data_IF_571555973738
#
_entry.id   IF_571555973738
#
_cell.length_a   1.000
_cell.length_b   1.000
_cell.length_c   1.000
_cell.angle_alpha   90.00
_cell.angle_beta   90.00
_cell.angle_gamma   90.00
#
_symmetry.space_group_name_H-M   'P 1'
#
loop_
_entity.id
_entity.type
_entity.pdbx_description
1 polymer ?
#
# COMPACT_ATOMS: atom_id res chain seq x y z
N UNK A 1 -11.31 -13.78 -40.90
CA UNK A 1 -9.32 -13.37 -40.43
C UNK A 1 -8.84 -11.75 -40.38
N UNK A 2 -8.83 -11.39 -39.55
CA UNK A 2 -8.66 -10.06 -39.14
C UNK A 2 -7.78 -9.97 -37.49
N UNK A 3 -7.02 -9.96 -37.69
CA UNK A 3 -5.94 -9.98 -36.19
C UNK A 3 -5.95 -8.37 -35.67
N UNK A 4 -7.10 -8.49 -34.95
CA UNK A 4 -7.27 -7.00 -33.93
C UNK A 4 -6.42 -7.20 -32.83
N UNK A 5 -5.02 -6.22 -32.73
CA UNK A 5 -3.83 -5.88 -31.86
C UNK A 5 -4.79 -6.36 -30.81
N UNK A 6 -4.74 -7.66 -29.97
CA UNK A 6 -5.29 -7.82 -28.56
C UNK A 6 -4.10 -7.11 -27.81
N UNK A 7 -4.41 -5.71 -26.84
CA UNK A 7 -4.30 -5.37 -26.27
C UNK A 7 -5.38 -5.63 -25.07
N UNK A 8 -4.88 -6.75 -23.77
CA UNK A 8 -5.60 -6.44 -22.95
C UNK A 8 -5.35 -4.90 -22.08
N UNK A 9 -6.45 -4.47 -22.35
CA UNK A 9 -6.40 -3.43 -21.31
C UNK A 9 -6.80 -3.85 -20.26
N UNK A 10 -5.54 -3.44 -19.55
CA UNK A 10 -6.24 -3.44 -18.09
C UNK A 10 -7.04 -3.00 -17.45
N UNK A 11 -8.14 -3.50 -16.53
CA UNK A 11 -9.40 -3.03 -16.21
C UNK A 11 -9.10 -1.93 -15.52
N UNK A 12 -10.03 -0.84 -15.81
CA UNK A 12 -9.70 0.29 -15.19
C UNK A 12 -10.75 0.73 -14.04
N UNK A 13 -10.39 0.66 -12.86
CA UNK A 13 -11.48 1.34 -11.84
C UNK A 13 -10.94 2.34 -11.92
N UNK A 14 -12.39 3.45 -11.83
CA UNK A 14 -12.34 4.41 -10.65
C UNK A 14 -12.25 4.39 -9.10
N UNK A 15 -10.94 4.14 -8.75
CA UNK A 15 -11.17 4.36 -7.06
C UNK A 15 -11.39 5.94 -6.68
N UNK A 16 -11.59 6.09 -5.35
CA UNK A 16 -11.84 7.48 -4.93
C UNK A 16 -10.64 8.58 -4.82
N UNK A 17 -9.81 7.76 -5.06
CA UNK A 17 -8.13 8.55 -4.68
C UNK A 17 -7.80 8.24 -6.07
N UNK A 18 -8.27 8.04 -7.37
CA UNK A 18 -7.48 8.18 -8.89
C UNK A 18 -7.84 7.20 -9.89
N UNK A 19 -7.53 7.37 -10.55
CA UNK A 19 -7.90 5.97 -12.07
C UNK A 19 -6.56 4.84 -11.98
N UNK A 20 -6.54 4.31 -11.26
CA UNK A 20 -5.57 3.56 -11.30
C UNK A 20 -5.31 1.75 -12.34
N UNK A 21 -4.45 1.47 -12.67
CA UNK A 21 -4.66 0.47 -13.60
C UNK A 21 -4.56 -0.63 -12.66
N UNK A 22 -5.79 -1.67 -12.53
CA UNK A 22 -5.83 -2.63 -11.62
C UNK A 22 -4.54 -4.01 -12.08
N UNK A 23 -3.80 -4.20 -11.58
CA UNK A 23 -2.52 -4.96 -11.71
C UNK A 23 -2.83 -6.24 -10.53
N UNK A 24 -2.47 -7.34 -10.83
CA UNK A 24 -1.91 -8.36 -9.50
C UNK A 24 -0.94 -7.85 -9.13
N UNK A 25 -1.51 -7.82 -7.46
CA UNK A 25 0.14 -7.69 -6.49
C UNK A 25 0.50 -8.42 -5.66
N UNK A 26 1.92 -8.51 -5.73
CA UNK A 26 2.01 -9.95 -4.20
C UNK A 26 1.57 -8.73 -3.05
N UNK A 27 0.85 -9.53 -2.31
CA UNK A 27 0.80 -9.05 -0.64
C UNK A 27 1.80 -9.12 0.11
N UNK A 28 2.47 -10.12 0.32
CA UNK A 28 3.95 -10.06 1.39
C UNK A 28 4.67 -8.82 0.59
N UNK A 29 5.02 -8.29 -0.80
CA UNK A 29 5.58 -7.66 -1.34
C UNK A 29 5.50 -6.21 -1.08
N UNK A 30 4.01 -5.91 -1.02
CA UNK A 30 4.11 -4.78 -0.40
C UNK A 30 4.04 -4.53 1.18
N UNK A 31 3.51 -5.49 2.21
CA UNK A 31 3.91 -5.64 3.17
C UNK A 31 5.46 -5.57 3.87
N UNK A 32 6.06 -6.02 2.91
CA UNK A 32 7.78 -5.86 3.10
C UNK A 32 8.21 -4.54 2.69
N UNK A 33 7.61 -3.87 1.63
CA UNK A 33 7.85 -2.48 1.87
C UNK A 33 7.78 -1.43 2.64
N UNK A 34 6.13 -1.48 2.96
CA UNK A 34 6.19 -0.85 4.35
C UNK A 34 6.39 -1.03 5.81
N UNK A 35 7.13 -2.31 5.79
CA UNK A 35 8.08 -2.56 6.71
C UNK A 35 9.40 -1.38 6.45
N UNK A 36 10.18 -1.47 5.55
CA UNK A 36 11.41 -0.61 5.16
C UNK A 36 10.81 0.92 5.41
N UNK A 37 9.72 1.48 5.43
CA UNK A 37 9.34 2.89 5.87
C UNK A 37 7.61 2.60 5.31
N UNK A 38 7.16 3.33 6.38
CA UNK A 38 5.29 3.31 6.34
C UNK A 38 5.24 4.46 5.14
N UNK A 39 4.17 3.82 4.23
CA UNK A 39 3.82 4.34 3.74
C UNK A 39 3.95 4.06 2.27
N UNK A 40 5.52 3.43 1.98
CA UNK A 40 5.96 3.05 0.87
C UNK A 40 5.45 1.75 0.29
N UNK A 41 4.51 0.71 1.20
CA UNK A 41 3.39 0.08 0.49
C UNK A 41 2.51 0.63 -0.23
N UNK A 42 1.88 1.86 0.08
CA UNK A 42 1.00 2.72 -0.61
C UNK A 42 1.17 3.04 -2.21
N UNK A 43 2.39 3.13 -2.33
CA UNK A 43 3.20 4.07 -3.22
C UNK A 43 3.62 2.78 -4.38
N UNK A 44 3.64 1.22 -3.81
CA UNK A 44 3.84 -0.06 -4.53
C UNK A 44 2.14 -0.12 -5.11
N UNK A 45 1.61 -0.12 -4.72
CA UNK A 45 0.15 -0.25 -4.88
C UNK A 45 -0.72 1.03 -5.89
N UNK A 46 0.23 2.06 -5.94
CA UNK A 46 -0.27 3.07 -7.22
C UNK A 46 -1.12 4.08 -6.45
N UNK A 47 -0.96 3.69 -5.06
CA UNK A 47 -1.91 5.00 -4.19
C UNK A 47 -1.40 6.08 -3.39
N UNK A 48 -0.68 6.80 -4.54
CA UNK A 48 -0.16 7.80 -3.95
C UNK A 48 0.01 8.90 -3.17
N UNK A 49 -1.46 9.23 -2.89
CA UNK A 49 -2.33 10.26 -2.41
C UNK A 49 -1.92 9.83 -0.93
N UNK A 50 -2.80 8.41 -0.95
CA UNK A 50 -2.64 7.48 0.59
C UNK A 50 -0.91 7.38 1.16
N UNK A 51 -0.25 6.91 0.30
CA UNK A 51 0.96 6.92 0.00
C UNK A 51 1.69 8.16 1.09
N UNK A 52 1.79 9.22 0.30
CA UNK A 52 2.13 10.95 0.88
C UNK A 52 1.61 10.96 2.09
N UNK A 53 0.61 11.23 2.43
CA UNK A 53 -0.30 11.11 3.53
C UNK A 53 0.65 10.30 4.45
N UNK A 54 0.44 9.59 4.58
CA UNK A 54 1.48 8.10 5.88
C UNK A 54 2.96 8.77 5.87
N UNK A 55 3.49 9.19 4.83
CA UNK A 55 4.97 9.48 4.95
C UNK A 55 4.79 10.80 5.17
N UNK A 56 4.02 12.16 5.20
CA UNK A 56 4.39 13.27 5.75
C UNK A 56 3.73 12.93 7.28
N UNK A 57 2.67 12.05 7.79
CA UNK A 57 2.86 12.00 9.20
C UNK A 57 3.50 11.21 9.72
N UNK A 58 4.26 10.37 9.46
CA UNK A 58 5.50 9.54 9.61
C UNK A 58 7.06 10.38 9.69
N UNK A 59 7.05 11.47 8.68
CA UNK A 59 8.25 12.51 9.16
C UNK A 59 7.68 13.57 10.15
N UNK A 60 6.48 14.14 10.17
CA UNK A 60 5.83 14.70 11.08
C UNK A 60 6.12 14.21 12.60
N UNK A 61 5.92 13.35 12.96
CA UNK A 61 5.93 11.99 14.24
C UNK A 61 7.54 12.22 14.16
N UNK A 62 8.49 11.66 13.71
CA UNK A 62 9.58 11.59 13.27
C UNK A 62 10.52 13.09 14.14
N UNK A 63 10.18 13.77 13.26
CA UNK A 63 10.09 15.42 13.89
C UNK A 63 10.25 15.91 15.35
N UNK A 64 8.95 15.73 15.58
CA UNK A 64 8.54 15.89 16.69
C UNK A 64 8.83 14.95 18.34
N UNK A 65 8.77 13.64 18.09
CA UNK A 65 9.90 13.12 18.75
C UNK A 65 11.22 13.03 18.76
N UNK A 66 11.91 13.72 17.98
CA UNK A 66 13.21 14.21 17.91
C UNK A 66 13.74 12.32 18.15
N UNK A 67 13.13 11.43 17.22
CA UNK A 67 13.90 10.17 17.15
C UNK A 67 15.11 10.31 16.81
N UNK A 68 15.61 10.91 15.63
CA UNK A 68 16.26 10.71 14.40
C UNK A 68 18.12 11.08 15.69
N UNK A 69 18.09 11.95 16.51
CA UNK A 69 18.67 12.64 17.52
C UNK A 69 18.72 11.90 18.49
N UNK A 70 17.81 11.14 19.35
CA UNK A 70 17.68 9.61 20.16
C UNK A 70 18.82 8.66 19.35
N UNK A 71 18.66 8.14 18.21
CA UNK A 71 19.05 7.45 17.73
C UNK A 71 20.53 7.27 17.50
N UNK A 72 21.00 8.54 17.24
CA UNK A 72 22.12 9.06 16.83
C UNK A 72 22.69 8.77 18.49
N UNK A 73 22.27 9.78 19.44
CA UNK A 73 23.33 9.88 21.40
C UNK A 73 22.91 8.12 21.44
N UNK A 74 21.91 6.99 21.06
CA UNK A 74 22.11 5.78 21.54
C UNK A 74 23.36 5.25 20.41
N UNK A 75 23.80 5.41 19.29
CA UNK A 75 24.83 4.73 18.61
C UNK A 75 26.03 5.00 19.38
N UNK A 76 25.66 6.34 19.89
CA UNK A 76 27.34 6.73 21.04
C UNK A 76 27.30 6.40 22.23
N UNK A 77 26.53 5.84 22.70
CA UNK A 77 26.23 4.88 23.90
C UNK A 77 25.75 6.04 24.87
N UNK A 78 25.03 6.90 24.72
CA UNK A 78 24.71 8.18 26.11
C UNK A 78 23.30 7.50 25.72
N UNK A 79 22.65 7.04 26.37
CA UNK A 79 21.60 6.36 26.71
C UNK A 79 20.56 7.49 27.08
N UNK A 80 21.36 8.00 28.05
CA UNK A 80 20.46 9.08 29.58
C UNK A 80 20.39 10.12 28.57
N UNK A 81 21.65 10.76 27.74
CA UNK A 81 21.13 11.96 26.90
C UNK A 81 19.53 11.29 26.02
N UNK A 82 20.12 10.26 25.21
CA UNK A 82 18.30 9.77 24.11
C UNK A 82 17.29 9.69 24.86
N UNK A 83 17.28 9.64 25.94
CA UNK A 83 15.73 9.48 27.24
C UNK A 83 15.57 10.82 27.07
N UNK A 84 16.30 11.62 27.57
CA UNK A 84 16.23 13.35 28.14
C UNK A 84 15.52 14.02 26.99
N UNK A 85 16.11 13.86 25.87
CA UNK A 85 16.22 14.37 24.26
C UNK A 85 14.54 13.85 23.36
N UNK A 86 14.12 12.25 24.39
CA UNK A 86 12.68 12.54 23.43
C UNK A 86 11.33 12.62 23.92
N UNK A 87 11.03 12.77 23.03
CA UNK A 87 9.06 13.04 23.55
C UNK A 87 8.30 12.06 23.66
N UNK A 88 8.10 11.21 24.34
CA UNK A 88 7.66 9.92 24.70
C UNK A 88 6.36 10.61 24.19
N UNK A 89 5.33 11.20 24.73
CA UNK A 89 3.91 11.50 23.78
C UNK A 89 3.93 11.03 22.85
N UNK A 90 4.90 11.39 21.37
CA UNK A 90 5.03 11.31 20.10
C UNK A 90 5.72 10.30 19.95
N UNK A 91 6.50 9.53 20.60
CA UNK A 91 7.24 8.37 20.75
C UNK A 91 5.95 7.09 20.53
N UNK A 92 5.24 7.17 21.32
CA UNK A 92 4.01 6.32 21.54
C UNK A 92 3.04 6.14 20.19
N UNK A 93 3.35 6.87 19.30
CA UNK A 93 2.25 7.19 18.12
C UNK A 93 2.78 6.34 17.07
N UNK A 94 4.42 6.39 17.18
CA UNK A 94 5.51 5.65 16.16
C UNK A 94 4.80 4.24 15.94
N UNK A 95 4.60 3.02 17.06
CA UNK A 95 4.23 1.72 16.82
C UNK A 95 2.82 1.51 16.04
N UNK A 96 1.94 2.12 16.66
CA UNK A 96 0.62 2.92 15.76
C UNK A 96 0.73 2.68 14.45
N UNK A 97 1.00 3.92 14.08
CA UNK A 97 1.42 4.29 12.86
C UNK A 97 2.11 3.66 12.05
N UNK A 98 3.04 2.96 12.25
CA UNK A 98 3.59 1.78 11.70
C UNK A 98 3.07 0.63 11.53
N UNK A 99 1.81 -0.03 12.03
CA UNK A 99 1.35 -1.12 12.64
C UNK A 99 -0.08 -1.13 11.23
N UNK A 100 -0.37 0.29 11.58
CA UNK A 100 -1.55 0.60 10.51
C UNK A 100 -1.22 0.82 9.07
N UNK A 101 0.17 1.31 8.79
CA UNK A 101 0.29 1.58 7.43
C UNK A 101 0.87 -0.08 6.76
N UNK A 102 1.60 -0.95 7.58
CA UNK A 102 1.66 -2.20 7.28
C UNK A 102 0.32 -2.89 6.88
N UNK A 103 -0.42 -2.63 8.08
CA UNK A 103 -1.74 -3.98 7.68
C UNK A 103 -2.57 -2.99 6.58
N UNK A 104 -2.65 -2.06 6.71
CA UNK A 104 -3.94 -1.31 5.19
C UNK A 104 -2.89 -1.53 3.91
N UNK A 105 -1.67 -1.49 3.52
CA UNK A 105 -1.28 -1.89 2.54
C UNK A 105 -1.22 -3.31 2.26
N UNK A 106 -1.01 -4.47 3.04
CA UNK A 106 -1.42 -6.02 3.22
C UNK A 106 -3.19 -5.93 3.19
N UNK A 107 -4.08 -5.36 3.19
CA UNK A 107 -5.31 -5.59 2.96
C UNK A 107 -5.66 -4.60 1.81
N UNK A 108 -5.48 -3.80 1.73
CA UNK A 108 -5.50 -3.33 0.35
C UNK A 108 -5.07 -3.94 -0.94
N UNK A 109 -3.74 -4.65 -0.71
CA UNK A 109 -3.47 -5.54 -1.73
C UNK A 109 -4.17 -6.57 -2.07
N UNK A 110 -5.06 -7.30 -0.97
CA UNK A 110 -6.13 -8.33 -1.40
C UNK A 110 -7.09 -7.97 -2.16
N UNK A 111 -7.69 -6.73 -1.57
CA UNK A 111 -8.95 -6.46 -2.10
C UNK A 111 -8.80 -5.89 -3.35
N UNK A 112 -7.31 -5.30 -3.78
CA UNK A 112 -7.21 -5.11 -5.75
C UNK A 112 -7.15 -6.42 -5.92
N UNK A 113 -6.61 -7.46 -5.47
CA UNK A 113 -6.62 -8.81 -6.44
C UNK A 113 -7.80 -9.16 -6.31
N UNK A 114 -8.26 -9.07 -5.47
CA UNK A 114 -9.93 -9.54 -5.77
C UNK A 114 -10.68 -8.94 -6.83
N UNK A 115 -11.10 -7.59 -6.75
CA UNK A 115 -11.18 -6.08 -7.89
C UNK A 115 -10.87 -6.89 -8.96
N UNK A 116 -9.65 -7.06 -9.50
CA UNK A 116 -9.34 -7.47 -10.46
C UNK A 116 -9.61 -8.68 -10.99
N UNK A 117 -9.62 -9.47 -10.31
CA UNK A 117 -10.43 -10.82 -10.62
C UNK A 117 -11.57 -10.61 -11.46
N UNK A 118 -12.70 -10.12 -10.09
CA UNK A 118 -14.21 -10.22 -10.72
C UNK A 118 -14.07 -9.45 -12.05
N UNK A 119 -13.52 -8.01 -12.13
CA UNK A 119 -13.36 -7.27 -13.10
C UNK A 119 -12.53 -7.97 -14.97
N UNK A 120 -11.54 -9.01 -14.74
CA UNK A 120 -11.66 -10.18 -15.81
C UNK A 120 -12.76 -10.90 -15.74
N UNK A 121 -12.80 -11.60 -14.89
CA UNK A 121 -14.43 -12.43 -15.24
C UNK A 121 -15.26 -11.86 -15.37
N UNK A 122 -15.80 -10.72 -15.41
CA UNK A 122 -17.22 -9.79 -16.67
C UNK A 122 -16.26 -9.58 -17.70
N UNK A 123 -14.89 -9.09 -17.65
CA UNK A 123 -14.38 -9.45 -18.97
C UNK A 123 -14.44 -9.82 -20.07
N UNK A 124 -14.05 -11.41 -19.33
CA UNK A 124 -13.82 -12.98 -20.08
C UNK A 124 -15.78 -13.15 -20.78
N UNK A 125 -16.66 -12.96 -19.22
CA UNK A 125 -18.35 -13.07 -19.78
C UNK A 125 -19.19 -12.50 -21.53
N UNK A 126 -18.23 -10.90 -20.99
CA UNK A 126 -19.09 -10.04 -21.59
C UNK A 126 -18.22 -10.42 -23.78
N UNK A 127 -16.87 -10.92 -23.46
CA UNK A 127 -16.58 -10.88 -24.89
C UNK A 127 -16.30 -12.30 -25.50
N UNK A 128 -16.45 -13.41 -24.61
CA UNK A 128 -15.98 -14.42 -24.92
C UNK A 128 -17.01 -16.12 -24.68
N UNK A 129 -18.22 -15.31 -23.48
CA UNK A 129 -18.76 -16.62 -23.14
C UNK A 129 -20.36 -16.02 -24.28
N UNK A 130 -20.47 -17.47 -24.66
CA UNK A 130 -21.41 -17.36 -25.61
C UNK A 130 -22.69 -17.51 -24.92
N UNK A 131 -23.88 -17.20 -25.51
CA UNK A 131 -25.12 -17.16 -25.31
C UNK A 131 -25.98 -18.31 -24.85
N UNK A 132 -25.74 -19.31 -25.17
CA UNK A 132 -26.12 -20.79 -24.49
C UNK A 132 -25.32 -21.62 -23.24
N UNK A 133 -23.87 -20.87 -23.37
CA UNK A 133 -22.93 -21.27 -22.36
C UNK A 133 -23.56 -21.57 -20.87
N UNK A 134 -24.31 -22.53 -20.39
CA UNK A 134 -24.15 -22.59 -19.11
C UNK A 134 -23.12 -22.85 -17.90
N UNK A 135 -22.79 -22.21 -17.12
CA UNK A 135 -21.84 -22.46 -16.29
C UNK A 135 -22.13 -23.70 -15.06
N UNK A 136 -21.56 -24.43 -14.96
CA UNK A 136 -21.34 -25.63 -14.28
C UNK A 136 -21.37 -24.95 -12.62
N UNK A 137 -22.48 -25.41 -11.45
CA UNK A 137 -22.59 -25.14 -10.98
C UNK A 137 -21.71 -25.50 -9.83
#
# INVERSE_FOLDING_TARGET
MSGHNFSLQPPLVVAAEGINYLRIYKPWLATLYSIFMPGLGHIYLQRLISGIFIIIFWVVTCYYSHFPLAVHMTMIGDFTGARAVLDPEWLLFMPSLYGFAVYESYASSIHFNHLYRMNQAEFLRQQYQHRDFRMPV
#
